data_IF_974569871942
#
_entry.id   IF_974569871942
#
_cell.length_a   1.000
_cell.length_b   1.000
_cell.length_c   1.000
_cell.angle_alpha   90.00
_cell.angle_beta   90.00
_cell.angle_gamma   90.00
#
_symmetry.space_group_name_H-M   'P 1'
#
loop_
_entity.id
_entity.type
_entity.pdbx_description
1 polymer ?
#
# COMPACT_ATOMS: atom_id res chain seq x y z
N UNK A 1 2.88 11.05 -7.05
CA UNK A 1 2.66 9.12 -6.76
C UNK A 1 3.72 8.65 -5.64
N UNK A 2 2.96 7.68 -4.91
CA UNK A 2 3.22 7.58 -3.74
C UNK A 2 4.36 6.58 -3.81
N UNK A 3 5.00 6.23 -2.48
CA UNK A 3 6.53 5.78 -2.25
C UNK A 3 6.09 4.18 -2.44
N UNK A 4 5.29 3.42 -3.08
CA UNK A 4 4.56 2.19 -2.67
C UNK A 4 5.27 0.97 -4.00
N UNK A 5 6.19 1.73 -5.01
CA UNK A 5 6.26 0.84 -6.37
C UNK A 5 4.93 0.67 -6.98
N UNK A 6 5.03 -0.45 -8.06
CA UNK A 6 4.03 -0.93 -8.99
C UNK A 6 3.37 -1.45 -8.23
N UNK A 7 1.97 -1.58 -8.03
CA UNK A 7 1.00 -2.73 -7.94
C UNK A 7 -0.20 -3.18 -9.11
N UNK A 8 -0.04 -4.51 -9.25
CA UNK A 8 -0.79 -5.53 -10.60
C UNK A 8 -1.44 -6.22 -10.12
N UNK A 9 -2.62 -6.64 -11.01
CA UNK A 9 -3.12 -7.68 -10.36
C UNK A 9 -2.85 -8.78 -10.97
N UNK A 10 -2.89 -10.02 -10.67
CA UNK A 10 -2.51 -11.34 -11.66
C UNK A 10 -2.62 -12.36 -10.94
N UNK A 11 -3.14 -13.76 -11.50
CA UNK A 11 -3.43 -15.54 -11.17
C UNK A 11 -2.10 -15.85 -10.15
N UNK A 12 -2.74 -16.55 -9.31
CA UNK A 12 -1.52 -17.23 -9.04
C UNK A 12 -1.88 -18.53 -8.64
N UNK A 13 -0.79 -19.52 -9.24
CA UNK A 13 -1.61 -21.16 -8.73
C UNK A 13 -1.03 -21.35 -7.66
N UNK A 14 -2.16 -22.03 -6.76
CA UNK A 14 -1.71 -22.75 -5.71
C UNK A 14 -1.47 -24.46 -5.59
N UNK A 15 -0.48 -24.73 -4.59
CA UNK A 15 0.22 -26.01 -5.12
C UNK A 15 -0.62 -27.22 -4.62
N UNK A 16 -2.24 -26.89 -4.62
CA UNK A 16 -3.55 -27.91 -5.35
C UNK A 16 -3.62 -27.73 -6.29
N UNK A 17 -3.32 -26.76 -7.49
CA UNK A 17 -3.66 -26.15 -8.84
C UNK A 17 -5.08 -25.24 -9.01
N UNK A 18 -5.03 -24.60 -7.77
CA UNK A 18 -6.43 -24.07 -7.91
C UNK A 18 -5.71 -22.47 -8.51
N UNK A 19 -6.26 -21.72 -9.36
CA UNK A 19 -6.39 -20.02 -10.07
C UNK A 19 -7.01 -18.81 -8.92
N UNK A 20 -5.72 -18.39 -8.35
CA UNK A 20 -6.58 -17.41 -7.38
C UNK A 20 -6.05 -15.94 -7.85
N UNK A 21 -6.66 -15.44 -7.95
CA UNK A 21 -6.76 -13.80 -8.15
C UNK A 21 -5.79 -12.95 -6.81
N UNK A 22 -4.71 -12.31 -7.46
CA UNK A 22 -3.88 -11.75 -6.41
C UNK A 22 -2.96 -10.68 -6.76
N UNK A 23 -2.53 -9.63 -5.70
CA UNK A 23 -2.47 -8.46 -6.45
C UNK A 23 -0.27 -8.71 -5.91
N UNK A 24 -0.01 -8.43 -6.79
CA UNK A 24 1.66 -8.02 -6.88
C UNK A 24 2.51 -6.78 -6.71
N UNK A 25 2.80 -6.71 -5.54
CA UNK A 25 3.85 -5.17 -5.31
C UNK A 25 5.19 -5.57 -5.82
N UNK A 26 5.42 -4.56 -6.69
CA UNK A 26 7.49 -4.54 -7.13
C UNK A 26 7.75 -3.36 -5.66
N UNK A 27 9.32 -4.35 -5.06
CA UNK A 27 9.64 -3.16 -4.40
C UNK A 27 10.58 -2.90 -5.27
N UNK A 28 10.97 -1.57 -5.45
CA UNK A 28 12.18 -0.47 -6.09
C UNK A 28 13.62 -1.38 -5.41
N UNK A 29 14.48 -1.19 -6.26
CA UNK A 29 16.04 -1.31 -5.73
C UNK A 29 16.57 -0.57 -4.71
N UNK A 30 16.14 0.77 -4.58
CA UNK A 30 16.79 1.72 -3.39
C UNK A 30 16.18 1.08 -2.40
N UNK A 31 14.50 0.58 -2.68
CA UNK A 31 14.04 0.33 -0.77
C UNK A 31 15.02 -0.97 -0.25
N UNK A 32 15.51 -2.37 -1.68
CA UNK A 32 16.09 -3.14 -0.75
C UNK A 32 17.53 -2.30 -0.32
N UNK A 33 18.04 -1.87 -1.11
CA UNK A 33 18.92 -1.51 -0.68
C UNK A 33 19.01 -0.85 0.78
N UNK A 34 18.34 0.01 0.93
CA UNK A 34 18.14 0.81 2.18
C UNK A 34 17.97 -0.46 3.26
N UNK A 35 16.69 -1.10 3.19
CA UNK A 35 16.86 -2.33 3.90
C UNK A 35 17.62 -3.35 4.76
N UNK A 36 17.88 -3.54 3.26
CA UNK A 36 18.68 -5.36 3.14
C UNK A 36 17.60 -6.28 3.23
N UNK A 37 18.09 -7.53 2.17
CA UNK A 37 16.95 -8.58 1.76
C UNK A 37 16.76 -9.27 2.94
N UNK A 38 17.75 -9.60 3.95
CA UNK A 38 17.38 -10.08 5.12
C UNK A 38 16.33 -9.71 5.64
N UNK A 39 16.12 -8.10 6.13
CA UNK A 39 15.14 -7.48 6.74
C UNK A 39 13.65 -7.69 6.13
N UNK A 40 14.03 -7.52 4.73
CA UNK A 40 12.13 -7.44 3.85
C UNK A 40 12.33 -9.35 4.54
N UNK A 41 12.66 -10.08 4.13
CA UNK A 41 12.51 -11.40 4.42
C UNK A 41 12.27 -11.59 6.09
N UNK A 42 12.46 -11.13 7.15
CA UNK A 42 12.00 -11.01 7.83
C UNK A 42 10.36 -10.65 8.53
N UNK A 43 10.57 -9.00 7.82
CA UNK A 43 9.09 -8.41 7.96
C UNK A 43 8.07 -9.06 7.45
N UNK A 44 8.30 -10.01 6.15
CA UNK A 44 7.67 -10.55 5.73
C UNK A 44 7.31 -11.84 6.02
N UNK A 45 8.26 -12.25 6.79
CA UNK A 45 7.72 -13.09 7.69
C UNK A 45 6.89 -13.11 8.78
N UNK A 46 7.00 -12.03 9.59
CA UNK A 46 5.87 -11.21 10.26
C UNK A 46 5.05 -10.58 10.37
N UNK A 47 4.42 -10.75 8.60
CA UNK A 47 3.30 -9.73 7.70
C UNK A 47 2.81 -11.02 7.40
N UNK A 48 2.88 -12.44 6.83
CA UNK A 48 2.43 -13.28 6.98
C UNK A 48 1.59 -13.91 7.88
N UNK A 49 1.93 -13.41 9.19
CA UNK A 49 1.20 -14.26 10.70
C UNK A 49 0.24 -13.00 10.83
N UNK A 50 0.02 -12.15 9.80
CA UNK A 50 -1.01 -11.22 10.50
C UNK A 50 -2.37 -11.73 9.68
N UNK A 51 -3.52 -12.50 10.33
CA UNK A 51 -4.76 -13.00 9.88
C UNK A 51 -6.06 -12.17 10.58
N UNK A 52 -6.38 -11.00 9.37
CA UNK A 52 -7.22 -10.27 10.22
C UNK A 52 -7.74 -10.34 9.42
N UNK A 53 -9.52 -10.31 9.11
CA UNK A 53 -10.35 -9.97 7.91
C UNK A 53 -10.51 -8.40 7.60
N UNK A 54 -9.81 -7.20 8.33
CA UNK A 54 -9.44 -5.82 8.07
C UNK A 54 -8.04 -5.79 7.60
N UNK A 55 -7.54 -6.60 7.59
CA UNK A 55 -5.51 -6.71 7.11
C UNK A 55 -5.62 -7.34 5.99
N UNK A 56 -4.91 -7.01 4.75
CA UNK A 56 -4.62 -7.64 3.42
C UNK A 56 -3.93 -8.61 3.79
N UNK A 57 -3.95 -9.55 3.85
CA UNK A 57 -3.12 -10.98 3.73
C UNK A 57 -1.98 -10.85 3.06
N UNK A 58 -0.26 -10.58 3.27
CA UNK A 58 0.49 -11.83 2.45
C UNK A 58 0.54 -12.92 2.42
N UNK A 59 0.44 -13.23 1.11
CA UNK A 59 0.29 -14.77 0.58
C UNK A 59 1.80 -15.30 0.74
N UNK A 60 3.01 -14.43 0.19
CA UNK A 60 4.62 -14.57 -0.27
C UNK A 60 4.97 -13.55 -0.48
N UNK A 61 6.47 -13.92 -1.10
CA UNK A 61 7.46 -12.77 -1.71
C UNK A 61 7.82 -13.80 -2.56
N UNK A 62 8.67 -13.29 -3.84
CA UNK A 62 8.93 -13.66 -4.68
C UNK A 62 9.72 -12.90 -5.56
N UNK A 63 11.28 -13.59 -5.49
CA UNK A 63 12.30 -13.14 -6.02
C UNK A 63 12.63 -13.76 -7.66
N UNK A 64 12.46 -13.02 -8.34
CA UNK A 64 12.70 -12.75 -9.82
C UNK A 64 13.63 -11.66 -9.68
N UNK A 65 13.92 -10.77 -11.05
CA UNK A 65 14.32 -9.88 -10.97
C UNK A 65 14.25 -8.85 -10.36
N UNK A 66 13.32 -8.79 -9.95
CA UNK A 66 12.74 -7.68 -8.74
C UNK A 66 12.50 -8.30 -7.26
N UNK A 67 12.28 -7.75 -6.09
CA UNK A 67 11.49 -8.78 -4.99
C UNK A 67 10.12 -7.92 -5.45
N UNK A 68 9.20 -9.07 -5.15
CA UNK A 68 7.90 -8.53 -5.28
C UNK A 68 6.94 -9.72 -3.91
N UNK A 69 6.22 -8.50 -3.42
CA UNK A 69 5.09 -9.10 -2.42
C UNK A 69 3.86 -9.62 -3.03
N UNK A 70 3.75 -10.82 -2.66
CA UNK A 70 2.30 -11.43 -3.30
C UNK A 70 1.08 -11.57 -2.32
N UNK A 71 0.02 -10.53 -2.50
CA UNK A 71 -0.85 -10.08 -1.60
C UNK A 71 -2.40 -10.78 -1.87
N UNK A 72 -3.23 -10.85 -0.73
CA UNK A 72 -4.92 -10.97 -1.54
C UNK A 72 -5.20 -10.09 -2.48
N UNK A 73 -6.31 -10.17 -3.57
CA UNK A 73 -6.41 -9.08 -3.88
C UNK A 73 -7.53 -8.29 -3.45
N UNK A 74 -7.58 -7.07 -3.02
CA UNK A 74 -9.11 -6.32 -2.44
C UNK A 74 -9.64 -5.46 -3.91
N UNK A 75 -11.20 -6.41 -4.14
CA UNK A 75 -11.55 -6.21 -5.38
C UNK A 75 -11.98 -4.53 -5.75
N UNK A 76 -12.33 -3.93 -4.36
CA UNK A 76 -13.03 -2.40 -4.56
C UNK A 76 -11.13 -1.45 -4.89
N UNK A 77 -10.22 -1.91 -5.01
CA UNK A 77 -9.28 -1.10 -4.85
C UNK A 77 -8.88 -0.09 -3.96
N UNK A 78 -8.00 0.91 -3.90
CA UNK A 78 -7.68 1.87 -2.53
C UNK A 78 -8.79 2.95 -2.40
N UNK A 79 -8.99 2.56 -0.91
CA UNK A 79 -10.47 3.37 -0.19
C UNK A 79 -10.42 4.93 -1.17
N UNK A 80 -8.80 5.86 -1.34
CA UNK A 80 -8.99 6.65 -1.60
C UNK A 80 -9.92 7.05 -3.34
N UNK A 81 -9.26 6.13 -4.03
CA UNK A 81 -10.27 6.29 -5.60
C UNK A 81 -10.88 5.35 -5.28
N UNK A 82 -11.17 4.68 -4.51
CA UNK A 82 -13.25 4.17 -4.28
C UNK A 82 -14.10 5.35 -4.12
N UNK A 83 -13.83 6.27 -2.85
CA UNK A 83 -14.61 7.18 -2.59
C UNK A 83 -14.16 8.45 -3.55
N UNK A 84 -13.53 8.38 -4.38
CA UNK A 84 -13.38 9.29 -5.37
C UNK A 84 -14.27 9.19 -6.21
N UNK A 85 -14.25 7.75 -6.76
CA UNK A 85 -15.28 7.22 -7.54
C UNK A 85 -16.81 7.31 -7.00
N UNK A 86 -17.06 6.97 -6.02
CA UNK A 86 -18.39 7.04 -5.51
C UNK A 86 -18.68 8.03 -4.30
N UNK A 87 -18.28 9.51 -4.85
CA UNK A 87 -18.59 10.15 -4.15
C UNK A 87 -19.93 10.70 -4.35
N UNK A 88 -21.20 10.31 -3.41
CA UNK A 88 -22.12 10.81 -3.57
C UNK A 88 -22.03 12.46 -3.74
N UNK A 89 -22.35 12.91 -4.82
CA UNK A 89 -23.00 14.74 -4.96
C UNK A 89 -24.12 14.60 -4.32
N UNK A 90 -23.58 14.35 -2.74
CA UNK A 90 -24.32 15.62 -1.54
C UNK A 90 -23.79 16.87 -2.01
N UNK A 91 -25.01 17.95 -2.33
CA UNK A 91 -25.04 19.02 -2.39
C UNK A 91 -24.31 19.47 -0.75
N UNK A 92 -23.25 19.44 -0.26
CA UNK A 92 -22.73 19.77 1.08
C UNK A 92 -22.52 21.19 0.83
N UNK A 93 -23.97 21.72 0.84
CA UNK A 93 -23.79 23.14 0.73
C UNK A 93 -23.14 23.88 2.27
N UNK A 94 -21.90 24.48 1.85
CA UNK A 94 -21.23 24.49 2.89
C UNK A 94 -20.17 23.70 3.17
N UNK A 95 -19.32 23.32 3.20
CA UNK A 95 -17.87 22.97 3.74
C UNK A 95 -16.97 23.99 3.99
N UNK A 96 -16.37 24.79 5.36
CA UNK A 96 -15.46 26.06 5.24
C UNK A 96 -14.57 25.05 5.37
N UNK A 97 -13.53 25.46 4.50
CA UNK A 97 -12.58 25.39 4.42
C UNK A 97 -11.46 25.95 5.48
N UNK A 98 -11.13 25.28 7.01
CA UNK A 98 -10.65 25.16 8.24
C UNK A 98 -8.91 25.72 7.12
N UNK A 99 -8.61 26.78 7.46
CA UNK A 99 -6.76 27.36 6.97
C UNK A 99 -6.34 26.90 8.71
N UNK A 100 -5.51 25.94 8.82
CA UNK A 100 -4.39 25.82 10.00
C UNK A 100 -3.30 27.25 9.96
N UNK A 101 -3.22 27.91 10.34
CA UNK A 101 -2.34 29.30 10.24
C UNK A 101 -1.58 28.63 10.85
N UNK A 102 -0.23 28.21 10.57
CA UNK A 102 1.01 28.38 11.39
C UNK A 102 1.78 29.38 12.23
N UNK A 103 1.95 29.19 13.20
CA UNK A 103 2.74 30.00 13.74
C UNK A 103 4.30 30.44 13.50
N UNK A 104 4.84 31.70 13.09
CA UNK A 104 6.02 31.81 13.57
C UNK A 104 6.43 32.49 14.09
N UNK A 105 6.99 31.57 14.84
CA UNK A 105 8.10 32.16 16.13
C UNK A 105 9.21 33.04 15.81
N UNK A 106 8.71 34.09 16.06
CA UNK A 106 9.72 35.10 15.89
C UNK A 106 11.78 35.07 15.57
N UNK A 107 12.48 36.37 14.91
CA UNK A 107 13.40 36.80 15.40
C UNK A 107 14.07 37.72 15.83
N UNK A 108 14.14 38.69 16.76
CA UNK A 108 14.69 40.23 16.64
C UNK A 108 15.90 40.60 15.98
N UNK A 109 15.91 41.62 15.82
CA UNK A 109 17.72 42.48 15.32
C UNK A 109 17.28 43.40 14.43
N UNK A 110 17.28 44.83 14.50
CA UNK A 110 18.40 45.42 15.00
C UNK A 110 18.16 46.51 16.12
#
# INVERSE_FOLDING_TARGET
GGNFGQVVKAIYKTPQGQEVEVAVKTLRESQIASTGEQTILSEAKTMTQLKHRHIVRLIGVCKAQHFMLVLELAPLGPINKYLKKHSFSTQISSVRKLRCMSEESGQAGS
#
